data_IF_817052318387
#
_entry.id   IF_817052318387
#
_cell.length_a   1.000
_cell.length_b   1.000
_cell.length_c   1.000
_cell.angle_alpha   90.00
_cell.angle_beta   90.00
_cell.angle_gamma   90.00
#
_symmetry.space_group_name_H-M   'P 1'
#
loop_
_entity.id
_entity.type
_entity.pdbx_description
1 polymer ?
#
# COMPACT_ATOMS: atom_id res chain seq x y z
N UNK A 1 58.16 18.91 -24.91
CA UNK A 1 56.42 18.96 -24.74
C UNK A 1 56.17 17.44 -24.58
N UNK A 2 55.54 17.45 -23.40
CA UNK A 2 55.55 15.87 -22.66
C UNK A 2 53.91 15.25 -23.26
N UNK A 3 54.04 14.19 -24.20
CA UNK A 3 52.05 13.55 -24.59
C UNK A 3 51.61 13.34 -23.23
N UNK A 4 50.64 13.54 -22.63
CA UNK A 4 50.08 12.79 -21.60
C UNK A 4 49.19 11.75 -22.37
N UNK A 5 49.58 10.67 -21.64
CA UNK A 5 49.01 9.85 -21.68
C UNK A 5 47.42 9.38 -21.37
N UNK A 6 46.83 9.94 -22.00
CA UNK A 6 45.12 9.99 -22.13
C UNK A 6 44.80 9.02 -21.70
N UNK A 7 44.95 7.56 -21.82
CA UNK A 7 44.22 6.37 -21.49
C UNK A 7 44.60 6.35 -20.42
N UNK A 8 45.69 6.39 -19.52
CA UNK A 8 46.07 6.55 -17.70
C UNK A 8 44.68 7.19 -17.69
N UNK A 9 44.60 8.33 -17.49
CA UNK A 9 43.85 9.41 -17.23
C UNK A 9 42.65 8.75 -17.05
N UNK A 10 42.00 8.69 -18.56
CA UNK A 10 40.72 8.06 -18.42
C UNK A 10 40.33 6.84 -17.91
N UNK A 11 41.02 5.52 -17.49
CA UNK A 11 41.17 4.42 -16.50
C UNK A 11 41.29 5.41 -15.19
N UNK A 12 42.06 6.17 -14.54
CA UNK A 12 41.53 6.70 -13.15
C UNK A 12 40.54 6.93 -12.60
N UNK A 13 39.92 8.30 -14.00
CA UNK A 13 38.72 8.61 -13.91
C UNK A 13 37.38 7.47 -13.95
N UNK A 14 37.57 6.55 -14.67
CA UNK A 14 36.76 5.51 -14.68
C UNK A 14 36.35 4.55 -13.01
N UNK A 15 37.81 4.58 -12.97
CA UNK A 15 37.65 3.74 -11.41
C UNK A 15 37.40 4.25 -10.16
N UNK A 16 37.77 5.98 -10.75
CA UNK A 16 37.22 6.57 -9.47
C UNK A 16 35.79 6.76 -9.15
N UNK A 17 35.00 6.96 -10.99
CA UNK A 17 33.61 6.41 -10.90
C UNK A 17 32.70 6.18 -10.09
N UNK A 18 33.64 4.82 -10.65
CA UNK A 18 32.84 3.48 -9.91
C UNK A 18 33.01 3.16 -8.44
N UNK A 19 34.49 3.65 -7.82
CA UNK A 19 34.31 3.88 -6.38
C UNK A 19 33.25 4.73 -5.57
N UNK A 20 32.92 5.75 -6.44
CA UNK A 20 32.15 6.77 -5.40
C UNK A 20 30.85 5.88 -6.01
N UNK A 21 30.40 5.16 -7.11
CA UNK A 21 28.99 4.53 -7.04
C UNK A 21 28.77 3.36 -6.41
N UNK A 22 30.11 2.80 -6.00
CA UNK A 22 30.14 1.33 -4.53
C UNK A 22 30.01 1.78 -3.20
N UNK A 23 30.63 3.14 -3.13
CA UNK A 23 30.25 4.09 -1.97
C UNK A 23 28.94 4.56 -1.96
N UNK A 24 28.05 4.44 -2.72
CA UNK A 24 26.72 5.58 -2.37
C UNK A 24 26.00 4.37 -2.03
N UNK A 25 26.21 2.78 -3.05
CA UNK A 25 25.50 1.79 -2.68
C UNK A 25 25.98 1.15 -1.56
N UNK A 26 26.85 1.23 -0.54
CA UNK A 26 27.18 0.66 0.37
C UNK A 26 26.65 2.00 1.58
N UNK A 27 26.68 3.30 1.22
CA UNK A 27 26.20 3.96 2.11
C UNK A 27 24.74 4.08 2.33
N UNK A 28 23.91 4.09 0.87
CA UNK A 28 22.52 4.08 0.63
C UNK A 28 21.95 2.65 0.49
N UNK A 29 22.09 1.27 -0.02
CA UNK A 29 21.73 0.41 -0.41
C UNK A 29 20.55 -0.30 0.91
N UNK A 30 20.45 0.51 2.00
CA UNK A 30 19.43 0.19 2.66
C UNK A 30 18.59 0.74 2.61
N UNK A 31 18.48 1.85 2.41
CA UNK A 31 17.51 2.90 2.12
C UNK A 31 16.90 2.38 1.02
N UNK A 32 17.69 2.22 0.17
CA UNK A 32 17.41 1.99 -1.49
C UNK A 32 16.58 0.51 -1.18
N UNK A 33 16.94 -0.73 -1.15
CA UNK A 33 16.21 -1.75 -0.89
C UNK A 33 15.14 -1.24 0.00
N UNK A 34 14.68 -0.75 1.18
CA UNK A 34 13.49 -0.47 2.16
C UNK A 34 12.60 0.28 1.39
N UNK A 35 13.07 0.78 0.61
CA UNK A 35 11.78 1.98 -0.52
C UNK A 35 11.47 1.10 -1.69
N UNK A 36 12.09 0.15 -2.36
CA UNK A 36 12.27 -0.89 -3.30
C UNK A 36 11.25 -1.77 -2.42
N UNK A 37 11.43 -2.09 -1.69
CA UNK A 37 10.78 -3.58 -1.42
C UNK A 37 9.64 -3.31 -0.51
N UNK A 38 9.35 -1.91 -0.23
CA UNK A 38 8.18 -1.72 0.02
C UNK A 38 6.85 -0.95 -0.83
N UNK A 39 7.61 -0.65 -1.82
CA UNK A 39 7.01 -0.45 -3.06
C UNK A 39 6.46 -1.47 -3.79
N UNK A 40 7.42 -2.51 -3.57
CA UNK A 40 6.67 -4.37 -4.20
C UNK A 40 5.72 -4.73 -3.53
N UNK A 41 5.52 -4.89 -1.81
CA UNK A 41 4.63 -4.71 -1.30
C UNK A 41 3.46 -3.98 -1.23
N UNK A 42 3.19 -2.73 -1.45
CA UNK A 42 2.41 -1.76 -1.53
C UNK A 42 1.69 -2.30 -3.15
N UNK A 43 2.37 -3.01 -4.18
CA UNK A 43 1.53 -3.19 -5.09
C UNK A 43 0.77 -4.22 -4.91
N UNK A 44 1.46 -5.61 -4.51
CA UNK A 44 0.85 -6.63 -3.80
C UNK A 44 -0.57 -6.43 -3.12
N UNK A 45 -0.35 -5.50 -2.03
CA UNK A 45 -1.54 -5.29 -1.24
C UNK A 45 -2.42 -4.23 -2.46
N UNK A 46 -1.81 -3.68 -3.44
CA UNK A 46 -2.85 -3.23 -4.16
C UNK A 46 -3.70 -3.96 -5.28
N UNK A 47 -2.99 -5.39 -5.44
CA UNK A 47 -3.84 -6.26 -6.16
C UNK A 47 -4.30 -7.24 -5.86
N UNK A 48 -4.48 -7.21 -4.25
CA UNK A 48 -5.38 -7.87 -3.43
C UNK A 48 -6.47 -6.55 -3.77
N UNK A 49 -6.67 -5.54 -3.20
CA UNK A 49 -7.45 -4.39 -3.06
C UNK A 49 -8.50 -4.42 -4.13
N UNK A 50 -7.76 -4.53 -5.65
CA UNK A 50 -8.56 -5.01 -6.71
C UNK A 50 -9.39 -6.60 -6.64
N UNK A 51 -8.80 -7.39 -6.18
CA UNK A 51 -9.23 -9.00 -5.98
C UNK A 51 -10.76 -8.56 -5.27
N UNK A 52 -10.52 -7.86 -4.01
CA UNK A 52 -11.63 -7.46 -3.09
C UNK A 52 -12.71 -6.70 -3.86
N UNK A 53 -12.62 -6.14 -4.85
CA UNK A 53 -13.54 -5.34 -6.26
C UNK A 53 -14.14 -6.00 -7.01
N UNK A 54 -13.58 -7.22 -7.28
CA UNK A 54 -14.41 -7.76 -8.06
C UNK A 54 -15.02 -8.91 -7.25
N UNK A 55 -14.65 -9.42 -5.49
CA UNK A 55 -15.63 -10.52 -5.29
C UNK A 55 -16.35 -9.97 -4.33
N UNK A 56 -17.73 -9.24 -4.98
CA UNK A 56 -18.94 -9.28 -4.15
C UNK A 56 -19.97 -10.06 -3.86
N UNK A 57 -19.89 -10.07 -2.48
CA UNK A 57 -20.99 -11.26 -1.85
C UNK A 57 -22.23 -10.70 -3.03
N UNK A 58 -23.35 -11.82 -3.03
CA UNK A 58 -23.89 -11.97 -3.84
C UNK A 58 -25.32 -11.43 -2.83
N UNK A 59 -25.35 -11.63 -1.78
CA UNK A 59 -26.54 -10.48 -0.85
C UNK A 59 -26.24 -9.14 -0.72
N UNK A 60 -24.94 -8.83 -1.10
CA UNK A 60 -24.52 -7.34 -0.69
C UNK A 60 -24.90 -6.41 -2.09
N UNK A 61 -25.73 -5.17 -1.92
CA UNK A 61 -25.95 -4.39 -3.16
C UNK A 61 -24.60 -4.17 -3.56
N UNK A 62 -24.74 -3.87 -4.70
CA UNK A 62 -23.50 -3.22 -5.91
C UNK A 62 -23.11 -2.25 -5.23
N UNK A 63 -23.72 -1.16 -4.90
CA UNK A 63 -23.38 -0.07 -4.78
C UNK A 63 -22.69 0.20 -3.35
N UNK A 64 -23.38 -0.25 -2.31
CA UNK A 64 -22.43 -0.67 -1.19
C UNK A 64 -21.65 -1.22 -1.07
N UNK A 65 -21.26 -2.24 -1.95
CA UNK A 65 -19.91 -3.12 -2.08
C UNK A 65 -18.67 -2.19 -2.75
N UNK A 66 -19.17 -1.12 -3.86
CA UNK A 66 -18.42 -0.36 -4.34
C UNK A 66 -18.38 0.89 -3.68
N UNK A 67 -18.93 1.19 -2.63
CA UNK A 67 -18.72 2.30 -1.47
C UNK A 67 -17.57 1.86 -0.45
N UNK A 68 -17.51 0.40 -0.51
CA UNK A 68 -16.95 -0.42 0.59
C UNK A 68 -15.25 -0.10 0.11
N UNK A 69 -15.26 -0.64 -1.42
CA UNK A 69 -13.88 -0.69 -1.91
C UNK A 69 -13.62 0.27 -1.92
N UNK A 70 -14.37 1.36 -1.79
CA UNK A 70 -13.25 2.93 -2.63
C UNK A 70 -13.15 3.60 -1.44
N UNK A 71 -13.63 3.23 -0.19
CA UNK A 71 -13.38 3.43 1.39
C UNK A 71 -11.76 2.93 1.20
N UNK A 72 -11.75 1.61 1.63
CA UNK A 72 -10.45 0.47 1.83
C UNK A 72 -9.58 1.23 0.89
N UNK A 73 -9.80 1.07 -0.60
CA UNK A 73 -8.42 1.34 -1.64
C UNK A 73 -8.08 2.84 -1.23
N UNK A 74 -9.06 3.96 -1.13
CA UNK A 74 -8.75 5.38 -0.42
C UNK A 74 -7.70 5.50 1.19
N UNK A 75 -8.20 3.94 2.07
CA UNK A 75 -7.35 4.28 3.33
C UNK A 75 -6.11 3.53 3.13
N UNK A 76 -5.89 2.66 1.95
CA UNK A 76 -4.39 1.38 1.88
C UNK A 76 -3.57 2.32 1.23
N UNK A 77 -3.86 3.24 0.02
CA UNK A 77 -3.17 4.23 -0.50
C UNK A 77 -2.70 5.69 0.52
N UNK A 78 -3.74 6.59 1.09
CA UNK A 78 -2.93 6.99 2.35
C UNK A 78 -2.39 6.71 3.98
N UNK A 79 -2.83 5.64 4.03
CA UNK A 79 -2.13 4.95 5.39
C UNK A 79 -0.64 4.01 4.92
N UNK A 80 -0.80 3.51 3.70
CA UNK A 80 0.66 2.11 3.47
C UNK A 80 1.17 3.80 2.42
N UNK A 81 1.23 4.96 2.02
CA UNK A 81 2.02 6.07 0.96
C UNK A 81 3.23 5.74 1.43
N UNK A 82 4.00 5.50 2.25
CA UNK A 82 5.61 5.55 2.28
C UNK A 82 6.04 4.74 3.63
N UNK A 83 7.67 4.56 3.77
CA UNK A 83 8.15 4.39 4.66
C UNK A 83 8.37 4.94 5.91
N UNK A 84 7.55 6.29 6.01
CA UNK A 84 8.36 7.36 7.18
C UNK A 84 6.49 7.10 7.83
N UNK A 85 5.26 6.44 6.64
CA UNK A 85 3.89 6.63 7.72
C UNK A 85 3.95 4.97 8.02
N UNK A 86 4.20 4.08 7.11
CA UNK A 86 4.33 2.61 7.82
C UNK A 86 5.59 1.92 7.75
N UNK A 87 6.59 1.76 8.86
CA UNK A 87 7.94 1.27 8.80
C UNK A 87 7.64 -0.38 7.72
N UNK A 88 9.05 -0.69 7.12
CA UNK A 88 8.95 -2.02 6.55
C UNK A 88 8.36 -3.21 6.89
N UNK A 89 8.65 -3.56 8.20
CA UNK A 89 8.54 -4.72 9.12
C UNK A 89 7.02 -4.30 8.76
N UNK A 90 6.30 -3.48 9.81
CA UNK A 90 4.84 -3.56 9.87
C UNK A 90 3.88 -3.73 8.23
N UNK A 91 5.17 -3.07 7.34
CA UNK A 91 3.90 -3.50 5.80
C UNK A 91 4.34 -4.79 5.32
N UNK A 92 5.26 -5.86 5.56
CA UNK A 92 5.44 -7.28 5.60
C UNK A 92 4.65 -7.76 6.04
N UNK A 93 4.10 -7.57 7.51
CA UNK A 93 3.00 -8.17 7.96
C UNK A 93 1.90 -8.06 7.58
N UNK A 94 1.51 -6.72 7.62
CA UNK A 94 0.24 -6.62 6.75
C UNK A 94 -0.18 -6.75 5.40
N UNK A 95 0.89 -7.08 4.61
CA UNK A 95 1.19 -7.67 3.42
C UNK A 95 0.47 -9.57 3.58
N UNK A 96 1.23 -10.24 4.76
CA UNK A 96 1.04 -11.20 4.57
C UNK A 96 -0.55 -11.88 5.49
N UNK A 97 -0.64 -10.59 6.41
CA UNK A 97 -2.15 -10.71 6.77
C UNK A 97 -3.01 -10.87 5.53
N UNK A 98 -3.12 -9.87 4.94
CA UNK A 98 -4.01 -9.78 4.15
C UNK A 98 -3.87 -10.64 3.14
N UNK A 99 -2.76 -11.13 2.65
CA UNK A 99 -3.02 -12.57 1.84
C UNK A 99 -3.38 -13.84 2.48
N UNK A 100 -3.12 -14.10 3.97
CA UNK A 100 -4.29 -15.03 4.46
C UNK A 100 -5.54 -14.67 4.41
N UNK A 101 -5.95 -13.08 4.77
CA UNK A 101 -7.26 -13.20 4.62
C UNK A 101 -8.05 -13.09 2.79
N UNK A 102 -7.70 -12.76 2.27
CA UNK A 102 -7.59 -12.84 1.16
C UNK A 102 -8.20 -14.56 0.73
N UNK A 103 -7.31 -15.84 1.44
CA UNK A 103 -7.68 -17.26 0.87
C UNK A 103 -8.84 -17.40 1.59
N UNK A 104 -9.78 -16.67 2.30
CA UNK A 104 -11.36 -17.20 3.20
C UNK A 104 -12.23 -16.29 2.45
N UNK A 105 -13.26 -16.84 3.02
CA UNK A 105 -14.66 -15.99 1.81
C UNK A 105 -14.67 -14.79 2.12
N UNK A 106 -14.91 -14.16 1.33
CA UNK A 106 -15.10 -12.60 1.05
C UNK A 106 -16.27 -11.87 1.71
N UNK A 107 -16.46 -11.51 2.72
CA UNK A 107 -17.39 -10.15 2.73
C UNK A 107 -17.52 -8.83 3.78
N UNK A 108 -18.78 -8.48 3.91
CA UNK A 108 -18.38 -7.06 4.74
C UNK A 108 -17.40 -7.28 5.89
N UNK A 109 -17.37 -8.09 6.46
CA UNK A 109 -16.46 -8.53 8.29
C UNK A 109 -14.68 -8.45 7.13
N UNK A 110 -14.34 -8.59 5.88
CA UNK A 110 -13.22 -8.92 5.41
C UNK A 110 -13.19 -7.08 5.30
N UNK A 111 -14.24 -6.27 4.67
CA UNK A 111 -13.79 -4.64 4.99
C UNK A 111 -13.77 -4.37 6.22
N UNK A 112 -14.32 -4.73 7.33
CA UNK A 112 -13.77 -4.61 8.59
C UNK A 112 -12.56 -4.40 9.22
N UNK A 113 -12.53 -6.33 9.17
CA UNK A 113 -11.44 -6.31 8.99
C UNK A 113 -9.91 -5.46 8.88
N UNK A 114 -10.30 -5.27 7.50
CA UNK A 114 -9.07 -4.53 6.68
C UNK A 114 -9.31 -2.30 7.26
N UNK A 115 -9.81 -2.31 7.87
CA UNK A 115 -9.89 -0.95 8.18
C UNK A 115 -9.30 -1.08 9.92
N UNK A 116 -9.17 -1.78 10.38
CA UNK A 116 -8.51 -2.45 12.06
C UNK A 116 -7.40 -2.68 11.58
N UNK A 117 -6.67 -3.23 10.46
CA UNK A 117 -5.70 -3.82 10.56
C UNK A 117 -5.02 -2.40 9.95
N UNK A 118 -5.19 -1.51 9.17
CA UNK A 118 -4.72 -0.42 8.55
C UNK A 118 -4.23 0.34 9.91
N UNK A 119 -5.68 0.71 10.84
CA UNK A 119 -4.86 1.40 12.42
C UNK A 119 -4.16 0.71 13.04
N UNK A 120 -3.76 -0.80 13.01
CA UNK A 120 -2.88 -1.29 13.70
C UNK A 120 -1.12 -1.16 12.67
N UNK A 121 -1.61 -0.18 11.95
CA UNK A 121 0.09 -0.21 11.11
C UNK A 121 0.74 0.81 11.55
N UNK A 122 0.25 1.19 12.62
CA UNK A 122 0.92 2.41 13.69
C UNK A 122 0.53 3.66 13.90
N UNK A 123 0.62 4.62 14.62
CA UNK A 123 0.20 6.08 14.64
C UNK A 123 -0.49 6.70 13.52
N UNK A 124 -0.19 6.49 12.68
CA UNK A 124 -0.23 7.23 11.21
C UNK A 124 -1.90 6.80 10.73
N UNK A 125 -1.85 5.43 10.63
CA UNK A 125 -2.57 4.39 10.75
C UNK A 125 -3.63 4.49 11.36
N UNK A 126 -3.80 4.47 12.97
CA UNK A 126 -4.30 4.88 13.82
C UNK A 126 -5.30 6.23 13.84
N UNK A 127 -4.51 7.24 13.34
CA UNK A 127 -4.81 8.48 13.32
C UNK A 127 -5.81 8.60 12.33
N UNK A 128 -5.15 7.99 10.84
CA UNK A 128 -5.94 8.10 9.31
C UNK A 128 -7.55 7.64 9.61
N UNK A 129 -7.36 5.97 10.32
CA UNK A 129 -8.58 5.07 10.49
C UNK A 129 -9.36 5.86 11.73
N UNK A 130 -8.93 6.55 12.89
CA UNK A 130 -10.38 7.44 13.38
C UNK A 130 -10.40 8.67 12.93
N UNK A 131 -9.67 9.00 12.08
CA UNK A 131 -10.67 10.18 11.70
C UNK A 131 -11.19 10.33 10.38
N UNK A 132 -10.95 9.20 9.82
CA UNK A 132 -11.95 8.93 8.20
C UNK A 132 -12.57 8.09 8.55
N UNK A 133 -13.14 6.74 9.17
CA UNK A 133 -13.48 5.80 9.35
C UNK A 133 -15.15 6.06 9.51
N UNK A 134 -15.51 7.11 10.63
CA UNK A 134 -16.64 7.05 11.01
C UNK A 134 -17.23 8.21 9.43
N UNK A 135 -16.41 9.22 8.79
CA UNK A 135 -17.17 9.58 7.82
C UNK A 135 -17.44 8.65 6.35
N UNK A 136 -16.65 7.79 5.97
CA UNK A 136 -17.13 6.51 5.43
C UNK A 136 -18.24 5.68 5.92
N UNK A 137 -18.67 5.65 7.00
CA UNK A 137 -19.30 4.93 7.54
C UNK A 137 -20.97 5.23 7.39
N UNK A 138 -20.68 6.98 6.88
CA UNK A 138 -22.22 7.71 6.60
C UNK A 138 -22.31 7.64 5.70
N UNK A 139 -21.17 7.52 4.89
CA UNK A 139 -21.48 7.28 3.03
C UNK A 139 -22.46 5.74 2.39
N UNK A 140 -21.45 5.08 3.68
CA UNK A 140 -21.79 3.45 2.93
C UNK A 140 -23.14 3.11 3.83
N UNK A 141 -23.58 3.81 5.17
CA UNK A 141 -25.01 3.73 5.46
C UNK A 141 -26.27 4.68 4.53
N UNK A 142 -25.94 5.98 4.15
CA UNK A 142 -26.55 6.54 2.76
C UNK A 142 -26.91 5.71 1.78
N UNK A 143 -25.57 4.81 1.17
CA UNK A 143 -25.70 4.05 0.18
C UNK A 143 -26.83 2.64 0.02
N UNK A 144 -26.34 2.26 1.43
CA UNK A 144 -27.69 0.94 1.92
C UNK A 144 -28.84 2.16 1.95
N UNK A 145 -29.01 2.84 2.39
CA UNK A 145 -30.60 3.47 2.19
C UNK A 145 -31.17 3.60 0.95
N UNK A 146 -30.08 4.32 0.17
CA UNK A 146 -30.46 4.14 -1.22
C UNK A 146 -30.91 3.12 -1.86
N UNK A 147 -30.55 2.08 -1.52
CA UNK A 147 -30.18 0.41 -2.23
C UNK A 147 -31.82 0.25 -1.88
N UNK A 148 -31.68 0.33 -0.66
CA UNK A 148 -33.52 -0.49 0.17
C UNK A 148 -34.40 0.54 -0.56
N UNK A 149 -34.58 2.04 -1.13
CA UNK A 149 -35.17 2.68 -2.10
C UNK A 149 -35.53 2.56 -3.33
N UNK A 150 -34.35 1.58 -3.62
CA UNK A 150 -34.58 1.14 -5.25
C UNK A 150 -35.62 -0.53 -5.12
N UNK A 151 -35.37 -1.14 -3.99
CA UNK A 151 -35.74 -2.04 -4.24
C UNK A 151 -36.66 -2.54 -2.93
N UNK A 152 -37.66 -2.20 -2.60
CA UNK A 152 -38.70 -2.46 -1.46
C UNK A 152 -39.24 -4.16 -1.83
N UNK A 153 -38.69 -4.73 -0.91
CA UNK A 153 -39.22 -5.72 -0.72
C UNK A 153 -40.58 -5.89 -0.79
#
# INVERSE_FOLDING_TARGET
MKRIDNKRLYRRLWMAGLLVLAMIGVARGREIYEVLRFAALYRECSAYAETLKSSRPDDVPPEVWDEENFGVGTALANVCFSTHHVPLAEMELFTADFRQQMSEPIDLTTIDWLWKRLADTGAHGEQYVGKWRPVWEESVSAARESALRRNPR
#
